data_IF_929736504615
#
_entry.id   IF_929736504615
#
_cell.length_a   1.000
_cell.length_b   1.000
_cell.length_c   1.000
_cell.angle_alpha   90.00
_cell.angle_beta   90.00
_cell.angle_gamma   90.00
#
_symmetry.space_group_name_H-M   'P 1'
#
loop_
_entity.id
_entity.type
_entity.pdbx_description
1 polymer ?
#
# COMPACT_ATOMS: atom_id res chain seq x y z
N UNK A 1 5.70 9.83 -18.75
CA UNK A 1 6.16 8.55 -18.55
C UNK A 1 5.12 8.15 -19.83
N UNK A 2 5.26 7.79 -21.33
CA UNK A 2 4.10 7.67 -22.09
C UNK A 2 2.99 6.31 -21.54
N UNK A 3 3.71 5.35 -21.30
CA UNK A 3 3.09 3.72 -20.73
C UNK A 3 1.78 4.17 -19.30
N UNK A 4 2.67 5.08 -18.46
CA UNK A 4 1.30 5.62 -17.35
C UNK A 4 0.12 6.42 -18.20
N UNK A 5 0.30 6.59 -19.51
CA UNK A 5 -0.93 7.38 -20.44
C UNK A 5 -1.80 6.61 -20.85
N UNK A 6 -1.03 5.47 -21.70
CA UNK A 6 -1.67 4.54 -22.29
C UNK A 6 -2.59 3.66 -21.44
N UNK A 7 -1.66 3.32 -20.26
CA UNK A 7 -2.34 2.56 -19.45
C UNK A 7 -3.76 3.35 -18.97
N UNK A 8 -3.82 4.47 -18.79
CA UNK A 8 -4.79 5.21 -18.10
C UNK A 8 -6.11 5.12 -18.73
N UNK A 9 -5.30 5.18 -20.02
CA UNK A 9 -6.76 5.72 -21.11
C UNK A 9 -7.53 4.20 -21.46
N UNK A 10 -7.40 3.32 -21.22
CA UNK A 10 -7.51 1.98 -21.87
C UNK A 10 -7.77 0.79 -20.60
N UNK A 11 -8.53 0.18 -19.99
CA UNK A 11 -8.33 -0.96 -19.02
C UNK A 11 -7.57 -1.83 -19.55
N UNK A 12 -7.76 -2.17 -20.83
CA UNK A 12 -7.23 -3.58 -21.52
C UNK A 12 -5.61 -3.09 -21.94
N UNK A 13 -4.86 -2.22 -22.29
CA UNK A 13 -3.84 -1.67 -22.19
C UNK A 13 -2.88 -2.15 -21.48
N UNK A 14 -3.92 -2.07 -20.06
CA UNK A 14 -3.50 -2.55 -18.15
C UNK A 14 -2.36 -4.06 -18.56
N UNK A 15 -3.60 -4.74 -19.22
CA UNK A 15 -3.53 -6.28 -19.26
C UNK A 15 -1.90 -6.21 -19.78
N UNK A 16 -2.41 -6.28 -21.51
CA UNK A 16 -1.56 -5.96 -22.29
C UNK A 16 -0.24 -5.80 -21.97
N UNK A 17 -0.07 -4.49 -21.51
CA UNK A 17 1.39 -3.72 -20.92
C UNK A 17 2.12 -4.98 -20.15
N UNK A 18 1.01 -5.18 -19.24
CA UNK A 18 2.13 -6.20 -17.82
C UNK A 18 2.34 -7.79 -18.33
N UNK A 19 1.35 -8.13 -19.16
CA UNK A 19 1.75 -9.34 -20.10
C UNK A 19 2.94 -9.07 -21.36
N UNK A 20 3.15 -7.90 -21.75
CA UNK A 20 4.61 -7.65 -22.51
C UNK A 20 5.25 -7.92 -21.89
N UNK A 21 5.60 -7.72 -20.55
CA UNK A 21 6.89 -8.04 -19.71
C UNK A 21 7.35 -6.99 -19.24
N UNK A 22 6.37 -5.62 -18.60
CA UNK A 22 6.64 -4.18 -18.36
C UNK A 22 7.12 -4.52 -16.57
N UNK A 23 7.13 -5.42 -16.00
CA UNK A 23 7.47 -5.59 -14.74
C UNK A 23 8.44 -5.77 -14.58
N UNK A 24 9.21 -6.38 -15.41
CA UNK A 24 10.89 -6.49 -15.23
C UNK A 24 11.93 -5.34 -15.09
N UNK A 25 11.16 -4.51 -16.39
CA UNK A 25 11.59 -3.07 -16.57
C UNK A 25 11.50 -1.90 -15.10
N UNK A 26 10.29 -2.05 -14.94
CA UNK A 26 10.12 -1.32 -13.87
C UNK A 26 10.52 -1.39 -12.16
N UNK A 27 11.09 -2.96 -12.28
CA UNK A 27 11.60 -3.26 -11.07
C UNK A 27 12.92 -2.74 -11.06
N UNK A 28 13.75 -2.61 -12.52
CA UNK A 28 14.72 -2.77 -12.60
C UNK A 28 14.70 -0.56 -12.60
N UNK A 29 14.03 0.03 -12.75
CA UNK A 29 13.58 1.58 -12.87
C UNK A 29 13.64 2.18 -11.37
N UNK A 30 12.95 1.21 -10.74
CA UNK A 30 12.42 1.76 -9.25
C UNK A 30 13.66 1.17 -8.56
N UNK A 31 14.74 0.43 -8.75
CA UNK A 31 16.07 -0.52 -8.09
C UNK A 31 16.90 1.44 -8.14
N UNK A 32 17.11 2.04 -8.75
CA UNK A 32 18.06 3.05 -9.27
C UNK A 32 17.46 4.06 -7.86
N UNK A 33 18.78 4.89 -7.35
CA UNK A 33 18.35 5.59 -5.64
C UNK A 33 18.33 7.30 -6.65
N UNK A 34 17.08 7.22 -7.83
CA UNK A 34 16.62 8.58 -8.36
C UNK A 34 15.19 8.56 -7.94
N UNK A 35 14.86 9.35 -7.26
CA UNK A 35 13.47 10.10 -6.61
C UNK A 35 12.52 9.99 -7.48
N UNK A 36 12.59 10.93 -8.28
CA UNK A 36 11.94 11.03 -9.71
C UNK A 36 11.17 9.72 -10.36
N UNK A 37 12.23 9.07 -10.42
CA UNK A 37 12.28 7.64 -11.50
C UNK A 37 11.79 6.49 -10.25
N UNK A 38 11.82 6.00 -8.90
CA UNK A 38 11.23 5.49 -8.32
C UNK A 38 9.88 6.30 -8.11
N UNK A 39 9.55 7.34 -7.93
CA UNK A 39 7.79 7.61 -8.09
C UNK A 39 7.18 7.44 -9.00
N UNK A 40 7.85 6.94 -10.55
CA UNK A 40 7.60 7.00 -11.81
C UNK A 40 7.24 5.14 -11.93
N UNK A 41 8.39 4.54 -11.47
CA UNK A 41 7.87 3.12 -11.26
C UNK A 41 6.88 3.17 -10.69
N UNK A 42 6.92 3.64 -9.14
CA UNK A 42 5.93 2.98 -8.35
C UNK A 42 4.31 3.83 -9.14
N UNK A 43 4.01 4.89 -9.73
CA UNK A 43 2.92 5.33 -10.43
C UNK A 43 2.41 4.25 -11.36
N UNK A 44 3.68 3.80 -11.87
CA UNK A 44 3.06 2.42 -13.12
C UNK A 44 2.91 1.33 -12.69
N UNK A 45 3.35 0.89 -11.41
CA UNK A 45 2.81 0.02 -10.85
C UNK A 45 1.34 0.15 -9.92
N UNK A 46 1.51 1.15 -9.46
CA UNK A 46 -0.10 1.47 -9.11
C UNK A 46 -0.84 1.33 -9.63
N UNK A 47 -1.22 1.66 -11.12
CA UNK A 47 -2.29 2.27 -12.40
C UNK A 47 -2.31 0.58 -12.73
N UNK A 48 -1.04 -0.13 -12.92
CA UNK A 48 -1.67 -1.71 -13.32
C UNK A 48 -2.26 -3.01 -12.51
N UNK A 49 -2.16 -2.04 -10.91
CA UNK A 49 -3.03 -2.52 -9.73
C UNK A 49 -4.21 -2.43 -9.99
N UNK A 50 -4.89 -1.30 -10.41
CA UNK A 50 -6.13 -1.19 -10.81
C UNK A 50 -7.07 -1.94 -11.33
N UNK A 51 -6.49 -3.18 -12.13
CA UNK A 51 -6.91 -3.97 -12.86
C UNK A 51 -6.99 -5.29 -11.94
N UNK A 52 -7.82 -5.97 -11.80
CA UNK A 52 -8.04 -7.01 -10.89
C UNK A 52 -6.90 -8.06 -11.50
N UNK A 53 -7.10 -8.55 -12.67
CA UNK A 53 -6.49 -9.20 -13.45
C UNK A 53 -4.98 -9.78 -13.55
N UNK A 54 -4.24 -8.32 -12.97
CA UNK A 54 -2.72 -8.12 -12.84
C UNK A 54 -2.41 -8.06 -11.54
N UNK A 55 -3.33 -8.45 -10.14
CA UNK A 55 -2.52 -8.22 -8.95
C UNK A 55 -2.30 -9.25 -8.75
N UNK A 56 -2.04 -10.71 -9.35
CA UNK A 56 -1.67 -11.68 -8.77
C UNK A 56 -0.17 -11.87 -9.53
N UNK A 57 -0.39 -11.47 -10.83
CA UNK A 57 0.99 -11.38 -11.77
C UNK A 57 2.29 -10.29 -10.70
N UNK A 58 1.88 -9.55 -10.44
CA UNK A 58 2.82 -7.92 -9.59
C UNK A 58 2.89 -8.55 -8.45
N UNK A 59 2.04 -9.23 -7.80
CA UNK A 59 2.36 -9.81 -6.42
C UNK A 59 3.41 -10.68 -6.25
N UNK A 60 3.50 -12.12 -7.72
CA UNK A 60 4.37 -12.93 -8.24
C UNK A 60 5.54 -12.50 -8.47
N UNK A 61 5.95 -11.09 -9.49
CA UNK A 61 7.06 -10.54 -9.75
C UNK A 61 8.16 -10.11 -8.81
N UNK A 62 8.11 -9.77 -7.28
CA UNK A 62 8.83 -9.32 -6.81
C UNK A 62 8.54 -7.68 -6.16
N UNK A 63 7.45 -7.17 -7.12
CA UNK A 63 7.51 -5.73 -6.29
C UNK A 63 6.56 -5.45 -5.22
N UNK A 64 6.13 -6.31 -4.48
CA UNK A 64 5.44 -6.26 -3.39
C UNK A 64 6.48 -5.73 -2.39
N UNK A 65 7.83 -6.26 -2.57
CA UNK A 65 9.18 -5.90 -1.78
C UNK A 65 9.61 -3.79 -2.08
N UNK A 66 9.46 -3.96 -3.46
CA UNK A 66 9.90 -2.72 -4.18
C UNK A 66 8.88 -1.79 -3.53
N UNK A 67 8.00 -1.56 -3.31
CA UNK A 67 6.30 -1.09 -3.04
C UNK A 67 7.09 -0.58 -1.57
N UNK A 68 7.02 -2.30 -0.69
CA UNK A 68 7.87 -2.05 0.77
C UNK A 68 8.78 -0.79 0.91
N UNK A 69 9.86 -0.70 0.26
CA UNK A 69 11.28 -0.18 0.04
C UNK A 69 10.55 1.69 -0.50
N UNK A 70 9.56 1.38 -1.35
CA UNK A 70 9.25 2.79 -1.72
C UNK A 70 8.39 3.61 -0.75
N UNK A 71 7.97 3.09 0.78
CA UNK A 71 7.31 3.80 1.34
C UNK A 71 8.42 4.25 1.84
N UNK A 72 9.44 3.96 2.36
CA UNK A 72 10.50 4.88 3.01
C UNK A 72 11.11 6.34 2.22
N UNK A 73 10.22 6.26 0.95
CA UNK A 73 10.84 7.50 -0.09
C UNK A 73 9.57 8.43 0.22
N UNK A 74 9.99 9.93 0.17
CA UNK A 74 8.82 10.96 0.21
C UNK A 74 7.78 11.28 -0.95
N UNK A 75 8.95 11.13 -2.12
CA UNK A 75 8.05 11.08 -3.48
C UNK A 75 6.76 9.92 -3.72
N UNK A 76 7.54 8.79 -3.38
CA UNK A 76 6.72 7.74 -3.61
C UNK A 76 6.05 6.95 -2.52
N UNK A 77 5.97 7.30 -1.16
CA UNK A 77 5.38 6.97 -0.55
C UNK A 77 3.59 6.71 -0.59
N UNK A 78 3.16 7.41 -0.75
CA UNK A 78 1.63 7.64 -0.44
C UNK A 78 0.97 6.88 -1.43
N UNK A 79 1.82 7.03 -3.21
CA UNK A 79 1.20 5.50 -4.15
C UNK A 79 1.77 4.28 -3.83
N UNK A 80 2.64 4.13 -3.41
CA UNK A 80 3.30 2.42 -2.69
C UNK A 80 2.47 2.53 -1.82
N UNK A 81 1.69 3.21 -0.85
CA UNK A 81 0.70 2.41 0.05
C UNK A 81 -0.37 2.67 -0.52
N UNK A 82 -0.50 3.00 -1.37
CA UNK A 82 -2.21 2.98 -2.24
C UNK A 82 -2.00 1.71 -3.29
N UNK A 83 -0.89 1.27 -3.85
CA UNK A 83 -0.48 0.05 -4.34
C UNK A 83 -0.59 -1.24 -3.99
N UNK A 84 -0.33 -1.13 -2.65
CA UNK A 84 0.17 -2.23 -1.58
C UNK A 84 -1.48 -2.69 -1.22
N UNK A 85 -2.24 -1.51 -0.83
CA UNK A 85 -4.05 -1.49 -0.68
C UNK A 85 -4.61 -2.27 -2.00
N UNK A 86 -4.38 -1.92 -3.01
CA UNK A 86 -5.04 -2.11 -4.40
C UNK A 86 -4.22 -3.76 -4.21
N UNK A 87 -3.18 -4.26 -3.95
CA UNK A 87 -2.77 -5.63 -4.05
C UNK A 87 -3.27 -6.32 -2.95
N UNK A 88 -3.72 -6.04 -1.63
CA UNK A 88 -4.31 -6.68 -0.78
C UNK A 88 -5.64 -6.40 -0.37
N UNK A 89 -6.08 -6.56 -1.89
CA UNK A 89 -7.34 -7.07 -1.82
C UNK A 89 -7.85 -8.28 -2.58
N UNK A 90 -6.60 -8.73 -2.87
CA UNK A 90 -6.38 -10.42 -3.15
C UNK A 90 -6.11 -11.15 -1.93
N UNK A 91 -6.93 -11.75 -1.12
CA UNK A 91 -6.36 -12.36 0.35
C UNK A 91 -4.94 -12.98 -0.03
N UNK A 92 -4.59 -13.79 -0.97
CA UNK A 92 -3.11 -14.75 -0.57
C UNK A 92 -2.22 -13.35 -0.71
N UNK A 93 -2.33 -12.11 -1.13
CA UNK A 93 -1.42 -11.35 -1.37
C UNK A 93 -1.39 -10.11 0.25
N UNK A 94 -2.33 -10.53 1.19
CA UNK A 94 -2.41 -9.49 2.60
C UNK A 94 -1.21 -10.41 3.30
N UNK A 95 -0.95 -11.68 3.32
CA UNK A 95 0.22 -12.41 3.99
C UNK A 95 1.43 -12.56 3.23
N UNK A 96 1.46 -12.34 2.15
CA UNK A 96 2.88 -11.92 1.09
C UNK A 96 3.27 -10.27 1.76
N UNK A 97 2.44 -9.53 1.59
CA UNK A 97 2.65 -8.18 1.84
C UNK A 97 3.46 -7.63 3.44
N UNK A 98 2.30 -8.71 4.38
CA UNK A 98 2.49 -8.63 5.74
C UNK A 98 4.38 -9.37 6.06
N UNK A 99 4.22 -10.71 5.24
CA UNK A 99 6.12 -11.24 5.03
C UNK A 99 6.91 -10.38 4.90
N UNK A 100 6.77 -9.46 3.95
CA UNK A 100 7.41 -7.83 3.22
C UNK A 100 7.70 -7.60 4.59
N UNK A 101 7.63 -7.05 5.48
CA UNK A 101 7.58 -6.15 6.74
C UNK A 101 7.25 -4.75 5.80
N UNK A 102 5.75 -4.93 5.48
CA UNK A 102 5.12 -3.71 5.12
C UNK A 102 4.45 -2.95 6.42
N UNK A 103 4.40 -3.91 7.37
CA UNK A 103 3.42 -2.69 8.25
C UNK A 103 4.51 -1.66 9.41
N UNK A 104 5.42 -1.93 9.82
CA UNK A 104 6.48 -0.90 10.45
C UNK A 104 6.25 0.63 9.81
N UNK A 105 6.65 0.43 8.11
CA UNK A 105 6.83 1.72 7.68
C UNK A 105 5.48 2.23 7.08
N UNK A 106 4.51 1.52 6.76
CA UNK A 106 2.81 1.93 6.50
C UNK A 106 2.56 2.79 8.15
N UNK A 107 3.04 1.93 9.32
CA UNK A 107 2.79 2.72 10.62
C UNK A 107 3.52 4.38 10.93
N UNK A 108 4.93 4.20 9.95
CA UNK A 108 5.61 5.53 9.98
C UNK A 108 5.11 7.06 9.38
N UNK A 109 4.59 6.07 7.76
CA UNK A 109 3.95 6.95 6.78
C UNK A 109 2.33 7.33 7.93
N UNK A 110 2.05 6.66 8.29
CA UNK A 110 0.37 7.21 9.46
C UNK A 110 0.59 8.60 9.82
N UNK A 111 2.32 8.25 10.68
CA UNK A 111 2.77 9.28 12.03
C UNK A 111 3.00 10.61 10.91
N UNK A 112 3.81 10.49 10.00
CA UNK A 112 4.73 11.10 9.56
C UNK A 112 4.27 11.79 8.24
N UNK A 113 3.12 11.78 7.74
CA UNK A 113 2.73 12.11 6.46
C UNK A 113 1.41 12.92 6.26
N UNK A 114 1.69 13.93 5.22
CA UNK A 114 0.28 14.43 5.09
C UNK A 114 -1.29 13.90 5.04
N UNK A 115 -2.13 14.71 5.02
CA UNK A 115 -3.91 13.87 5.04
C UNK A 115 -3.85 12.45 3.87
N UNK A 116 -3.28 12.77 2.57
CA UNK A 116 -2.89 12.14 1.80
C UNK A 116 -2.71 10.55 2.38
N UNK A 117 -1.25 10.84 2.58
CA UNK A 117 -0.59 9.75 3.09
C UNK A 117 -1.20 8.76 4.09
N UNK A 118 -1.42 9.74 5.04
CA UNK A 118 -2.30 9.19 6.42
C UNK A 118 -3.61 8.43 6.23
N UNK A 119 -4.51 8.67 4.94
CA UNK A 119 -5.30 8.25 4.54
C UNK A 119 -5.05 6.89 3.94
N UNK A 120 -3.79 6.87 2.83
CA UNK A 120 -3.25 5.89 2.04
C UNK A 120 -3.06 4.59 3.36
N UNK A 121 -1.94 5.11 3.97
CA UNK A 121 -1.54 3.91 4.98
C UNK A 121 -2.79 3.37 5.97
N UNK A 122 -3.67 4.14 6.49
CA UNK A 122 -4.19 3.48 7.57
C UNK A 122 -5.54 2.47 6.34
N UNK A 123 -5.66 3.00 5.38
CA UNK A 123 -6.53 2.25 4.45
C UNK A 123 -5.80 0.89 3.97
N UNK A 124 -4.64 0.76 4.11
CA UNK A 124 -3.48 -0.08 4.16
C UNK A 124 -3.68 -1.04 5.01
N UNK A 125 -3.32 -0.91 5.62
CA UNK A 125 -3.60 -1.37 7.22
C UNK A 125 -4.60 -2.05 7.66
N UNK A 126 -5.76 -1.61 7.60
CA UNK A 126 -6.89 -1.59 7.70
C UNK A 126 -7.27 -2.65 7.22
N UNK A 127 -6.84 -3.13 6.09
CA UNK A 127 -7.14 -4.06 4.77
C UNK A 127 -5.69 -5.68 5.45
N UNK A 128 -4.82 -5.23 5.48
CA UNK A 128 -3.83 -5.96 5.79
C UNK A 128 -4.30 -7.01 7.44
N UNK A 129 -4.49 -5.85 8.21
CA UNK A 129 -5.59 -6.04 9.58
C UNK A 129 -6.64 -7.76 9.63
N UNK A 130 -6.84 -7.91 8.14
CA UNK A 130 -7.57 -9.27 8.54
C UNK A 130 -6.68 -10.03 8.76
N UNK A 131 -5.45 -10.12 8.94
CA UNK A 131 -4.53 -11.59 8.56
C UNK A 131 -4.05 -11.49 10.15
N UNK A 132 -4.30 -12.79 10.77
CA UNK A 132 -3.99 -12.75 12.04
C UNK A 132 -2.08 -12.08 12.29
N UNK A 133 -1.52 -12.88 11.72
CA UNK A 133 -0.37 -12.47 12.15
C UNK A 133 0.12 -11.17 11.67
N UNK A 134 -0.57 -10.64 11.08
CA UNK A 134 -0.29 -8.94 10.54
C UNK A 134 -0.74 -8.17 11.50
N UNK A 135 -1.61 -8.44 12.36
CA UNK A 135 -2.49 -8.18 13.60
C UNK A 135 -1.21 -7.92 14.69
N UNK A 136 -0.56 -9.06 14.78
CA UNK A 136 0.45 -8.88 16.01
C UNK A 136 1.67 -8.49 15.56
N UNK A 137 2.17 -8.28 14.15
CA UNK A 137 2.94 -7.04 13.36
C UNK A 137 2.67 -6.00 14.02
N UNK A 138 1.34 -5.63 13.66
CA UNK A 138 0.67 -4.06 13.74
C UNK A 138 0.26 -3.50 15.16
N UNK A 139 0.46 -4.60 16.05
CA UNK A 139 0.60 -4.34 17.46
C UNK A 139 1.86 -4.30 17.92
N UNK A 140 2.78 -4.89 17.66
CA UNK A 140 4.00 -5.14 18.19
C UNK A 140 4.98 -3.92 18.10
N UNK A 141 4.31 -3.20 16.81
CA UNK A 141 5.17 -2.13 16.20
C UNK A 141 4.46 -0.53 16.76
N UNK A 142 3.07 -1.04 17.47
CA UNK A 142 2.67 0.58 18.45
C UNK A 142 1.27 1.02 17.58
N UNK A 143 1.08 0.25 16.79
CA UNK A 143 0.11 1.03 15.95
C UNK A 143 -1.37 1.70 16.54
N UNK A 144 -1.51 2.07 17.44
CA UNK A 144 -2.63 2.46 18.59
C UNK A 144 -2.01 3.67 18.84
N UNK A 145 -1.31 4.66 19.01
CA UNK A 145 -1.03 5.74 19.25
C UNK A 145 -1.37 6.45 17.99
N UNK A 146 -0.65 6.10 16.92
CA UNK A 146 -0.98 6.99 15.81
C UNK A 146 -2.20 7.09 15.22
N UNK A 147 -3.13 6.18 15.41
CA UNK A 147 -4.68 5.64 14.77
C UNK A 147 -5.36 6.62 15.34
N UNK A 148 -5.09 6.74 16.56
CA UNK A 148 -5.53 7.58 17.83
C UNK A 148 -5.51 9.11 18.06
N UNK A 149 -4.27 9.58 17.49
CA UNK A 149 -3.76 10.70 16.50
C UNK A 149 -4.10 11.16 15.68
N UNK A 150 -4.28 10.41 14.50
CA UNK A 150 -5.22 10.56 13.31
C UNK A 150 -6.74 11.06 13.72
N UNK A 151 -7.41 9.97 14.67
CA UNK A 151 -8.66 10.59 14.74
C UNK A 151 -8.68 11.98 15.10
N UNK A 152 -7.95 12.80 16.06
CA UNK A 152 -7.64 13.90 16.69
C UNK A 152 -7.50 14.56 16.04
N UNK A 153 -6.62 14.43 14.48
CA UNK A 153 -6.24 15.75 13.49
C UNK A 153 -6.97 15.66 12.49
N UNK A 154 -8.01 14.84 11.84
CA UNK A 154 -8.84 14.70 10.73
C UNK A 154 -10.75 15.15 10.91
N UNK A 155 -11.17 15.40 11.95
CA UNK A 155 -12.33 16.06 11.85
C UNK A 155 -13.30 15.23 10.74
N UNK A 156 -14.67 15.09 11.17
CA UNK A 156 -16.07 14.49 10.87
C UNK A 156 -16.20 14.31 9.51
N UNK A 157 -14.74 13.92 8.83
CA UNK A 157 -15.22 13.38 7.25
C UNK A 157 -14.85 11.45 6.96
N UNK A 158 -15.36 10.93 5.78
CA UNK A 158 -16.06 9.55 5.72
C UNK A 158 -14.80 8.53 5.89
N UNK A 159 -13.18 9.51 6.02
CA UNK A 159 -12.02 8.89 6.60
C UNK A 159 -11.67 8.01 8.05
N UNK A 160 -12.55 9.27 8.77
CA UNK A 160 -12.72 9.20 10.09
C UNK A 160 -13.76 7.65 10.64
N UNK A 161 -14.59 7.67 9.50
CA UNK A 161 -15.33 6.37 9.77
C UNK A 161 -14.38 4.73 9.36
N UNK A 162 -13.40 4.99 8.77
CA UNK A 162 -12.59 4.13 8.10
C UNK A 162 -11.82 3.95 9.41
N UNK A 163 -11.31 5.03 9.69
CA UNK A 163 -10.09 4.87 11.08
C UNK A 163 -11.09 4.29 12.26
N UNK A 164 -12.12 5.04 12.33
CA UNK A 164 -12.98 4.79 13.55
C UNK A 164 -12.95 2.96 13.76
N UNK A 165 -13.63 2.86 13.03
CA UNK A 165 -13.78 1.43 12.53
C UNK A 165 -12.46 0.49 12.75
N UNK A 166 -11.65 1.02 12.08
CA UNK A 166 -10.38 0.21 12.51
C UNK A 166 -9.48 0.55 13.87
N UNK A 167 -10.09 1.52 14.38
CA UNK A 167 -9.64 1.38 15.72
C UNK A 167 -10.45 0.58 17.02
N UNK A 168 -11.69 0.26 16.65
CA UNK A 168 -12.81 -0.32 17.45
C UNK A 168 -12.48 -1.93 17.22
N UNK A 169 -12.01 -1.96 15.70
CA UNK A 169 -11.68 -3.58 15.72
C UNK A 169 -10.45 -3.93 16.30
N UNK A 170 -9.32 -2.98 16.96
CA UNK A 170 -7.50 -3.34 17.24
C UNK A 170 -8.57 -3.29 18.73
N UNK A 171 -9.42 -2.61 19.38
CA UNK A 171 -9.86 -2.71 20.72
C UNK A 171 -10.55 -3.96 21.01
N UNK A 172 -11.17 -4.28 20.18
CA UNK A 172 -12.18 -5.40 20.19
C UNK A 172 -11.16 -6.48 20.04
N UNK A 173 -10.30 -6.74 19.35
CA UNK A 173 -9.47 -7.85 19.24
C UNK A 173 -8.11 -7.76 20.29
N UNK A 174 -7.76 -6.72 21.17
CA UNK A 174 -6.81 -7.35 22.01
C UNK A 174 -7.39 -8.10 23.14
N UNK A 175 -8.99 -8.17 23.75
CA UNK A 175 -9.34 -8.82 24.12
C UNK A 175 -8.92 -10.68 24.20
N UNK A 176 -8.92 -11.08 22.75
CA UNK A 176 -9.08 -12.34 22.51
C UNK A 176 -7.32 -12.98 21.75
N UNK A 177 -6.04 -12.27 22.30
CA UNK A 177 -5.02 -12.29 21.92
C UNK A 177 -4.33 -13.05 23.41
#
# INVERSE_FOLDING_TARGET
>A
MEICLLAKNKPDNRIKIAQAGVTKPLISIISFNYPQLQEYGVTAILSFSLCDGNKEEIAYSGEIKLLVRALRYAAARENAACALFRLSQVEENKSAIGRSRAIPPLVDLLEGSGIRGKKDACTALYSLYSVRENKVRALQVGIMRPLVEMMSDLGSNMVDKATFVFLVKITKNRVKI
#
